data_IF_325233855644
#
_entry.id   IF_325233855644
#
_cell.length_a   1.000
_cell.length_b   1.000
_cell.length_c   1.000
_cell.angle_alpha   90.00
_cell.angle_beta   90.00
_cell.angle_gamma   90.00
#
_symmetry.space_group_name_H-M   'P 1'
#
loop_
_entity.id
_entity.type
_entity.pdbx_description
1 polymer ?
#
# COMPACT_ATOMS: atom_id res chain seq x y z
N UNK A 1 -6.63 -4.58 16.33
CA UNK A 1 -7.40 -5.84 15.48
C UNK A 1 -7.49 -5.40 14.03
N UNK A 2 -7.57 -6.35 12.76
CA UNK A 2 -7.28 -5.86 11.58
C UNK A 2 -9.00 -6.67 11.46
N UNK A 3 -9.96 -5.60 11.28
CA UNK A 3 -11.61 -6.17 10.62
C UNK A 3 -11.25 -7.29 9.68
N UNK A 4 -11.88 -8.29 10.33
CA UNK A 4 -11.90 -9.74 9.58
C UNK A 4 -13.47 -9.72 8.88
N UNK A 5 -13.30 -9.92 7.79
CA UNK A 5 -14.61 -10.11 7.27
C UNK A 5 -15.19 -12.03 7.84
N UNK A 6 -16.35 -11.86 8.13
CA UNK A 6 -16.92 -14.20 8.46
C UNK A 6 -16.97 -14.29 6.97
N UNK A 7 -16.87 -15.67 7.47
CA UNK A 7 -17.46 -16.10 6.02
C UNK A 7 -18.83 -16.11 5.24
N UNK A 8 -19.79 -15.65 5.94
CA UNK A 8 -21.21 -15.23 5.68
C UNK A 8 -20.89 -13.78 5.23
N UNK A 9 -20.36 -13.04 5.71
CA UNK A 9 -20.27 -11.42 5.27
C UNK A 9 -19.30 -11.68 3.74
N UNK A 10 -18.32 -12.41 3.72
CA UNK A 10 -17.99 -12.65 2.34
C UNK A 10 -18.65 -13.20 1.06
N UNK A 11 -19.62 -14.35 1.48
CA UNK A 11 -19.98 -14.58 0.68
C UNK A 11 -21.36 -13.16 0.15
N UNK A 12 -22.06 -12.81 1.34
CA UNK A 12 -22.79 -11.77 1.13
C UNK A 12 -22.47 -10.80 0.12
N UNK A 13 -20.94 -10.48 0.08
CA UNK A 13 -20.86 -9.38 -0.88
C UNK A 13 -19.95 -9.84 -1.79
N UNK A 14 -20.31 -11.33 -2.28
CA UNK A 14 -19.65 -12.13 -3.54
C UNK A 14 -20.89 -12.20 -4.12
N UNK A 15 -22.47 -12.30 -3.54
CA UNK A 15 -23.46 -12.47 -4.07
C UNK A 15 -24.08 -11.09 -4.40
N UNK A 16 -23.71 -10.13 -4.07
CA UNK A 16 -24.22 -8.20 -4.04
C UNK A 16 -23.33 -7.72 -5.45
N UNK A 17 -22.21 -7.98 -5.63
CA UNK A 17 -21.17 -7.88 -6.15
C UNK A 17 -20.85 -9.00 -7.38
N UNK A 18 -21.70 -9.61 -8.04
CA UNK A 18 -21.88 -10.92 -8.54
C UNK A 18 -20.64 -11.03 -9.28
N UNK A 19 -19.60 -11.78 -9.58
CA UNK A 19 -17.97 -11.59 -9.96
C UNK A 19 -18.60 -11.20 -11.49
N UNK A 20 -17.52 -10.25 -11.89
CA UNK A 20 -18.02 -9.60 -13.37
C UNK A 20 -17.97 -10.71 -13.82
N UNK A 21 -18.95 -10.85 -14.96
CA UNK A 21 -19.79 -11.64 -15.91
C UNK A 21 -18.29 -11.46 -17.46
N UNK A 22 -17.42 -11.92 -16.94
CA UNK A 22 -15.89 -11.92 -18.12
C UNK A 22 -16.45 -12.85 -19.22
N UNK A 23 -16.36 -12.31 -20.79
CA UNK A 23 -16.60 -13.57 -21.65
C UNK A 23 -15.63 -14.68 -21.77
N UNK A 24 -15.93 -15.28 -22.59
CA UNK A 24 -14.52 -16.28 -22.87
C UNK A 24 -13.95 -16.03 -23.84
N UNK A 25 -13.90 -14.99 -24.30
CA UNK A 25 -13.37 -14.02 -25.46
C UNK A 25 -12.14 -13.37 -24.49
N UNK A 26 -12.97 -12.25 -23.58
CA UNK A 26 -11.89 -12.05 -22.44
C UNK A 26 -10.98 -12.60 -21.81
N UNK A 27 -11.79 -13.62 -21.35
CA UNK A 27 -11.14 -14.81 -20.46
C UNK A 27 -9.34 -15.41 -21.53
N UNK A 28 -9.66 -15.20 -22.06
CA UNK A 28 -8.47 -15.60 -23.18
C UNK A 28 -7.32 -14.27 -23.61
N UNK A 29 -7.90 -13.28 -23.23
CA UNK A 29 -6.96 -12.13 -23.31
C UNK A 29 -6.63 -11.42 -21.60
N UNK A 30 -7.73 -11.91 -20.43
CA UNK A 30 -7.66 -11.76 -19.18
C UNK A 30 -6.26 -11.86 -18.50
N UNK A 31 -5.60 -10.94 -18.52
CA UNK A 31 -4.66 -10.36 -17.31
C UNK A 31 -5.12 -11.14 -16.29
N UNK A 32 -4.94 -11.28 -14.86
CA UNK A 32 -5.85 -12.30 -14.33
C UNK A 32 -6.48 -11.52 -13.56
N UNK A 33 -7.31 -11.38 -12.22
CA UNK A 33 -8.18 -9.96 -11.80
C UNK A 33 -7.75 -9.04 -11.33
N UNK A 34 -7.85 -7.78 -11.92
CA UNK A 34 -7.40 -5.83 -11.68
C UNK A 34 -8.00 -5.62 -10.41
N UNK A 35 -7.29 -4.84 -9.58
CA UNK A 35 -7.62 -4.26 -8.40
C UNK A 35 -6.69 -2.80 -8.41
N UNK A 36 -7.55 -1.91 -7.68
CA UNK A 36 -6.80 -0.24 -7.14
C UNK A 36 -6.92 -0.71 -5.51
N UNK A 37 -5.80 -0.16 -5.01
CA UNK A 37 -5.84 -0.38 -3.55
C UNK A 37 -5.82 1.09 -3.00
N UNK A 38 -6.70 1.71 -2.40
CA UNK A 38 -6.83 2.77 -2.58
C UNK A 38 -6.28 3.29 -1.00
N UNK A 39 -5.27 2.58 -0.18
CA UNK A 39 -4.73 2.51 1.11
C UNK A 39 -4.45 1.52 1.37
N UNK A 40 -2.83 1.08 1.13
CA UNK A 40 -2.37 0.58 1.99
C UNK A 40 -1.25 0.88 2.76
N UNK A 41 -0.30 0.16 3.94
CA UNK A 41 0.79 0.65 4.37
C UNK A 41 2.04 -0.44 4.31
N UNK A 42 3.07 -0.43 3.19
CA UNK A 42 4.16 -1.00 2.96
C UNK A 42 5.40 -1.14 4.48
N UNK A 43 5.38 -0.06 4.80
CA UNK A 43 5.99 -0.21 6.19
C UNK A 43 5.53 -1.38 7.24
N UNK A 44 4.56 -0.91 7.19
CA UNK A 44 4.05 -1.86 8.41
C UNK A 44 3.78 -3.68 7.61
N UNK A 45 3.50 -3.62 6.51
CA UNK A 45 3.34 -4.63 5.82
C UNK A 45 4.85 -5.47 6.07
N UNK A 46 5.91 -4.75 5.71
CA UNK A 46 7.46 -5.23 5.94
C UNK A 46 7.70 -5.04 7.67
N UNK A 47 7.30 -4.47 8.54
CA UNK A 47 7.71 -4.73 9.89
C UNK A 47 6.84 -6.39 10.44
N UNK A 48 5.59 -6.36 9.72
CA UNK A 48 5.13 -7.82 9.94
C UNK A 48 5.42 -8.88 9.37
N UNK A 49 5.98 -8.95 8.30
CA UNK A 49 6.78 -9.79 7.73
C UNK A 49 8.43 -9.77 7.90
N UNK A 50 8.68 -9.27 9.27
CA UNK A 50 10.42 -9.04 9.54
C UNK A 50 11.46 -8.86 8.97
N UNK A 51 10.67 -7.79 7.67
CA UNK A 51 11.77 -7.44 6.95
C UNK A 51 12.14 -5.75 7.03
N UNK A 52 13.11 -5.24 6.45
CA UNK A 52 13.79 -4.10 6.72
C UNK A 52 12.39 -3.35 6.26
N UNK A 53 12.01 -1.75 6.63
CA UNK A 53 11.09 -1.04 5.89
C UNK A 53 11.63 -0.70 4.87
N UNK A 54 13.31 -0.11 4.64
CA UNK A 54 13.98 0.38 3.69
C UNK A 54 14.02 -0.88 2.30
N UNK A 55 13.64 -2.10 2.50
CA UNK A 55 13.73 -2.98 1.37
C UNK A 55 13.14 -2.92 0.24
N UNK A 56 13.40 -3.29 -1.23
CA UNK A 56 12.74 -3.65 -2.16
C UNK A 56 11.58 -3.98 -2.08
N UNK A 57 10.02 -2.86 -2.66
CA UNK A 57 9.04 -2.97 -2.40
C UNK A 57 8.51 -4.44 -2.93
N UNK A 58 9.05 -4.99 -3.78
CA UNK A 58 8.92 -6.07 -4.88
C UNK A 58 9.28 -7.40 -3.51
N UNK A 59 9.92 -7.18 -2.93
CA UNK A 59 10.51 -7.95 -1.55
C UNK A 59 9.31 -8.39 -0.96
N UNK A 60 8.43 -7.13 -0.38
CA UNK A 60 7.56 -7.12 0.25
C UNK A 60 6.17 -8.30 -0.33
N UNK A 61 6.31 -8.04 -1.44
CA UNK A 61 5.16 -8.74 -2.08
C UNK A 61 5.40 -10.10 -2.13
N UNK A 62 6.08 -10.28 -2.61
CA UNK A 62 6.91 -12.02 -2.99
C UNK A 62 6.69 -12.34 -1.55
N UNK A 63 6.77 -11.74 -0.60
CA UNK A 63 6.85 -12.84 0.74
C UNK A 63 5.80 -12.81 1.80
N UNK A 64 4.96 -12.42 0.74
CA UNK A 64 2.86 -12.25 0.57
C UNK A 64 2.98 -13.70 0.79
N UNK A 65 1.55 -14.01 2.42
CA UNK A 65 1.46 -15.56 2.32
C UNK A 65 -0.05 -15.76 1.50
N UNK A 66 -0.09 -14.97 -0.09
CA UNK A 66 -1.14 -14.87 -0.75
C UNK A 66 -0.79 -15.54 -2.21
N UNK A 67 -2.37 -17.34 -1.96
CA UNK A 67 -2.14 -17.95 -3.05
C UNK A 67 -2.36 -17.39 -3.95
N UNK A 68 -1.69 -18.30 -4.93
CA UNK A 68 -1.62 -17.92 -6.48
C UNK A 68 -2.97 -17.48 -7.02
N UNK A 69 -4.33 -18.08 -6.24
CA UNK A 69 -5.47 -18.33 -7.34
C UNK A 69 -6.09 -16.42 -6.46
N UNK A 70 -5.49 -16.22 -5.24
CA UNK A 70 -5.94 -15.01 -4.96
C UNK A 70 -5.32 -13.89 -5.02
N UNK A 71 -4.34 -13.70 -5.74
CA UNK A 71 -3.55 -13.17 -6.74
C UNK A 71 -4.13 -11.97 -7.58
N UNK A 72 -3.65 -10.63 -7.36
CA UNK A 72 -4.24 -9.54 -8.48
C UNK A 72 -3.11 -8.72 -9.08
N UNK A 73 -3.77 -8.26 -10.13
CA UNK A 73 -2.53 -7.54 -10.77
C UNK A 73 -3.17 -5.65 -10.24
N UNK A 74 -2.06 -5.10 -9.45
CA UNK A 74 -2.36 -3.72 -8.60
C UNK A 74 -2.08 -2.65 -10.40
N UNK A 75 -3.28 -2.43 -10.50
CA UNK A 75 -3.55 -1.60 -11.58
C UNK A 75 -3.65 0.40 -10.92
N UNK A 76 -3.57 0.67 -9.76
CA UNK A 76 -3.15 1.67 -8.79
C UNK A 76 -3.16 1.32 -7.64
N UNK A 77 -2.90 2.37 -6.82
CA UNK A 77 -3.32 2.71 -4.99
C UNK A 77 -2.27 3.44 -5.03
N UNK A 78 -2.64 3.61 -3.41
CA UNK A 78 -1.79 4.89 -2.54
C UNK A 78 -1.19 3.93 -1.75
N UNK A 79 0.28 3.75 -1.36
CA UNK A 79 1.15 3.61 -0.64
C UNK A 79 1.44 4.65 0.58
N UNK A 80 0.79 4.86 1.86
CA UNK A 80 0.57 5.77 3.33
C UNK A 80 1.64 5.04 4.00
N UNK A 81 2.53 6.15 4.08
CA UNK A 81 3.48 5.82 5.20
C UNK A 81 3.64 7.36 6.25
N UNK A 82 3.34 6.32 7.48
CA UNK A 82 3.17 7.89 8.40
C UNK A 82 4.78 7.30 9.09
N UNK A 83 4.44 8.88 10.13
CA UNK A 83 5.98 8.80 11.18
C UNK A 83 7.38 8.46 10.27
N UNK A 84 7.79 9.45 9.07
CA UNK A 84 8.59 9.03 7.98
C UNK A 84 10.14 10.08 8.97
N UNK A 85 10.79 8.73 9.40
CA UNK A 85 12.10 9.61 10.59
C UNK A 85 12.74 9.68 9.29
N UNK A 86 13.07 8.47 8.49
CA UNK A 86 13.81 8.88 7.38
C UNK A 86 13.43 7.74 5.98
N UNK A 87 12.61 7.18 6.00
CA UNK A 87 11.53 6.53 5.63
C UNK A 87 10.34 7.06 4.70
N UNK A 88 9.71 6.78 3.55
CA UNK A 88 10.36 6.34 2.27
C UNK A 88 11.79 7.38 1.93
N UNK A 89 12.58 6.68 1.40
CA UNK A 89 13.74 6.92 0.45
C UNK A 89 13.16 7.58 -1.15
N UNK A 90 13.57 8.30 -1.40
CA UNK A 90 13.70 8.62 -2.48
C UNK A 90 13.63 7.49 -3.89
N UNK A 91 14.66 6.51 -3.48
CA UNK A 91 14.76 4.96 -4.30
C UNK A 91 13.92 4.33 -4.16
N UNK A 92 13.19 4.27 -2.76
CA UNK A 92 12.05 3.63 -2.57
C UNK A 92 11.03 3.60 -3.47
N UNK A 93 10.74 5.20 -3.45
CA UNK A 93 9.20 5.85 -4.36
C UNK A 93 9.93 5.41 -5.69
N UNK A 94 11.30 5.18 -5.96
CA UNK A 94 11.26 5.31 -7.45
C UNK A 94 10.95 3.66 -7.76
N UNK A 95 11.19 2.94 -6.98
CA UNK A 95 10.90 1.58 -7.14
C UNK A 95 9.23 0.92 -6.95
N UNK A 96 8.76 1.75 -6.40
CA UNK A 96 7.41 1.77 -6.38
C UNK A 96 6.26 1.77 -7.88
N UNK A 97 5.78 0.25 -8.06
CA UNK A 97 5.08 1.03 -9.56
C UNK A 97 4.68 2.31 -10.08
N UNK A 98 4.81 2.88 -11.60
CA UNK A 98 4.28 4.12 -11.71
C UNK A 98 3.14 4.39 -11.56
N UNK A 99 2.08 3.09 -11.39
CA UNK A 99 0.57 3.70 -11.18
C UNK A 99 0.24 4.21 -9.27
N UNK A 100 1.25 3.92 -9.11
CA UNK A 100 1.22 4.09 -7.21
C UNK A 100 1.80 5.42 -6.87
N UNK A 101 0.71 5.97 -5.91
CA UNK A 101 0.83 7.58 -5.70
C UNK A 101 1.43 7.01 -3.84
N UNK A 102 2.17 8.36 -3.56
CA UNK A 102 3.00 8.35 -2.18
C UNK A 102 2.11 9.65 -1.37
N UNK A 103 1.44 8.47 -0.41
CA UNK A 103 1.20 9.69 0.76
C UNK A 103 1.96 10.21 1.91
N UNK A 104 2.64 11.01 2.23
CA UNK A 104 3.39 10.69 3.85
C UNK A 104 2.51 11.86 4.33
N UNK A 105 2.73 11.41 5.86
CA UNK A 105 1.86 12.30 6.88
C UNK A 105 2.72 11.87 8.30
N UNK A 106 2.16 12.43 8.96
CA UNK A 106 2.04 12.42 10.93
C UNK A 106 1.37 11.57 11.71
N UNK A 107 1.38 10.36 11.90
CA UNK A 107 0.20 9.82 12.87
C UNK A 107 -0.30 10.33 13.70
N UNK A 108 -1.45 11.11 14.26
CA UNK A 108 -2.29 11.70 14.95
C UNK A 108 -1.62 11.02 16.93
N UNK A 109 -1.71 10.00 16.50
CA UNK A 109 -0.75 9.26 17.97
C UNK A 109 0.43 10.12 18.40
N UNK A 110 1.02 10.53 17.58
CA UNK A 110 2.51 11.08 17.80
C UNK A 110 2.62 12.75 18.04
N UNK A 111 1.06 13.14 17.80
CA UNK A 111 1.27 14.49 18.40
C UNK A 111 1.83 15.06 19.52
N UNK A 112 2.07 14.52 20.51
CA UNK A 112 2.71 14.35 21.78
C UNK A 112 4.02 14.23 21.51
N UNK A 113 4.56 13.59 20.55
CA UNK A 113 6.57 14.04 20.57
C UNK A 113 7.25 15.12 21.23
N UNK A 114 8.11 15.28 21.25
CA UNK A 114 9.03 16.09 21.41
C UNK A 114 8.69 16.98 19.99
N UNK A 115 9.16 18.40 20.31
CA UNK A 115 9.04 19.33 19.09
C UNK A 115 10.46 19.05 18.16
N UNK A 116 11.78 18.41 18.94
CA UNK A 116 12.19 17.86 17.99
C UNK A 116 12.21 17.17 17.22
N UNK A 117 11.51 16.17 17.34
CA UNK A 117 11.03 14.84 16.65
C UNK A 117 10.14 15.26 15.47
N UNK A 118 9.55 15.96 15.96
CA UNK A 118 8.54 16.29 14.61
C UNK A 118 9.07 17.60 13.88
N UNK A 119 9.99 18.21 14.10
CA UNK A 119 11.12 18.88 13.09
C UNK A 119 11.90 18.66 12.45
N UNK A 120 12.10 17.33 12.71
CA UNK A 120 13.11 16.44 11.88
C UNK A 120 11.96 15.46 10.95
N UNK A 121 10.79 15.43 11.40
CA UNK A 121 10.06 14.32 10.66
C UNK A 121 9.58 15.32 9.90
N UNK A 122 8.98 16.57 9.64
CA UNK A 122 8.45 17.38 8.60
C UNK A 122 9.70 17.94 7.84
N UNK A 123 10.75 18.16 8.35
CA UNK A 123 11.71 18.23 7.31
C UNK A 123 12.15 17.28 6.18
N UNK A 124 11.79 16.10 7.10
CA UNK A 124 12.16 14.96 5.87
C UNK A 124 10.93 14.51 4.70
N UNK A 125 9.77 14.87 5.30
CA UNK A 125 8.73 14.95 4.36
C UNK A 125 8.78 16.17 3.32
N UNK A 126 9.25 17.43 4.00
CA UNK A 126 9.73 18.75 2.99
C UNK A 126 10.47 17.93 1.95
N UNK A 127 11.63 17.62 2.25
CA UNK A 127 12.34 16.64 1.01
C UNK A 127 11.67 16.16 -0.02
N UNK A 128 10.50 15.37 0.57
CA UNK A 128 9.69 14.19 -0.39
C UNK A 128 8.62 14.66 -1.28
N UNK A 129 7.74 15.90 -0.24
CA UNK A 129 6.76 16.24 -1.02
C UNK A 129 7.30 17.33 -2.17
N UNK A 130 6.48 17.03 -3.31
CA UNK A 130 6.68 17.46 -4.26
C UNK A 130 7.63 16.95 -5.36
N UNK A 131 8.28 16.05 -4.80
CA UNK A 131 8.96 14.84 -5.98
C UNK A 131 7.60 13.60 -6.29
N UNK A 132 7.85 13.86 -8.11
CA UNK A 132 6.56 13.07 -8.68
C UNK A 132 5.85 12.08 -8.12
N UNK A 133 4.69 12.20 -8.00
CA UNK A 133 4.17 11.21 -7.41
C UNK A 133 3.92 10.79 -5.47
N UNK A 134 4.37 12.31 -5.03
CA UNK A 134 4.46 12.31 -3.74
C UNK A 134 3.40 13.19 -3.03
N UNK A 135 2.14 13.29 -2.44
CA UNK A 135 1.36 13.70 -1.60
C UNK A 135 1.62 14.32 -0.38
N UNK A 136 1.50 15.21 0.53
CA UNK A 136 1.38 15.07 1.83
C UNK A 136 0.29 15.67 2.64
N UNK A 137 -0.08 15.21 3.75
CA UNK A 137 -1.06 15.23 4.92
C UNK A 137 -0.63 15.62 6.05
#
# INVERSE_FOLDING_TARGET
MAASLQEDERKYWRDIFGAPQVSEVEATLAVGPEAVDSHFHPDQLARRLGVQTDCPVVDIWERGPVEKEERVSLKGGVAVICDPATFPSVAYIAELPSSVVVAVGIHPRLANQSQDNLDEWIRHMKHLVGKERVVGF
#
